data_IF_832107037200
#
_entry.id   IF_832107037200
#
_cell.length_a   1.000
_cell.length_b   1.000
_cell.length_c   1.000
_cell.angle_alpha   90.00
_cell.angle_beta   90.00
_cell.angle_gamma   90.00
#
_symmetry.space_group_name_H-M   'P 1'
#
loop_
_entity.id
_entity.type
_entity.pdbx_description
1 polymer ?
#
# COMPACT_ATOMS: atom_id res chain seq x y z
N UNK A 1 7.06 23.05 -3.69
CA UNK A 1 5.70 22.18 -3.15
C UNK A 1 5.07 21.35 -3.69
N UNK A 2 5.60 20.56 -4.10
CA UNK A 2 5.05 19.34 -4.57
C UNK A 2 3.61 18.99 -4.66
N UNK A 3 2.30 19.75 -5.32
CA UNK A 3 1.58 19.25 -5.44
C UNK A 3 1.05 17.72 -5.69
N UNK A 4 1.82 17.11 -6.24
CA UNK A 4 2.06 15.68 -5.75
C UNK A 4 1.92 14.91 -4.34
N UNK A 5 2.48 15.89 -3.62
CA UNK A 5 2.40 15.34 -2.07
C UNK A 5 1.65 15.51 -1.44
N UNK A 6 0.62 16.30 -1.73
CA UNK A 6 -0.34 17.05 -0.82
C UNK A 6 -1.65 16.25 -1.63
N UNK A 7 -1.66 15.49 -3.10
CA UNK A 7 -2.91 15.04 -3.25
C UNK A 7 -2.21 13.24 -2.41
N UNK A 8 -0.84 13.21 -2.20
CA UNK A 8 -0.42 11.36 -1.51
C UNK A 8 -1.24 11.64 -0.51
N UNK A 9 -1.42 12.67 0.41
CA UNK A 9 -1.52 12.69 1.38
C UNK A 9 -2.99 12.67 1.93
N UNK A 10 -3.57 13.06 0.47
CA UNK A 10 -5.19 12.55 0.82
C UNK A 10 -5.43 11.72 0.84
N UNK A 11 -5.28 10.98 -0.40
CA UNK A 11 -5.49 10.15 -0.97
C UNK A 11 -5.21 8.54 0.31
N UNK A 12 -4.05 9.00 1.08
CA UNK A 12 -4.02 7.84 1.88
C UNK A 12 -4.67 8.11 3.15
N UNK A 13 -4.87 9.44 3.64
CA UNK A 13 -5.95 10.12 4.63
C UNK A 13 -7.08 9.41 4.27
N UNK A 14 -7.92 9.67 2.87
CA UNK A 14 -9.14 9.12 2.79
C UNK A 14 -9.52 8.07 2.65
N UNK A 15 -8.30 7.20 2.36
CA UNK A 15 -7.83 5.41 2.31
C UNK A 15 -8.19 5.07 3.60
N UNK A 16 -7.72 5.60 4.56
CA UNK A 16 -7.46 5.68 5.98
C UNK A 16 -8.49 5.63 6.38
N UNK A 17 -9.66 6.44 6.55
CA UNK A 17 -10.66 6.44 6.82
C UNK A 17 -11.34 5.67 6.62
N UNK A 18 -11.45 4.93 5.28
CA UNK A 18 -11.95 4.15 4.47
C UNK A 18 -11.61 2.79 5.47
N UNK A 19 -10.65 2.50 6.17
CA UNK A 19 -9.88 1.75 7.34
C UNK A 19 -10.65 1.74 8.47
N UNK A 20 -10.34 2.72 9.23
CA UNK A 20 -10.90 3.35 10.66
C UNK A 20 -12.43 3.96 10.52
N UNK A 21 -12.96 2.15 10.81
CA UNK A 21 -14.98 2.50 10.32
C UNK A 21 -14.93 3.12 12.36
N UNK A 22 -14.73 3.36 13.09
CA UNK A 22 -14.74 3.57 14.40
C UNK A 22 -14.16 5.04 14.98
N UNK A 23 -13.11 5.43 13.97
CA UNK A 23 -12.85 6.88 14.18
C UNK A 23 -12.18 6.85 15.21
N UNK A 24 -10.68 5.70 15.61
CA UNK A 24 -10.34 5.32 16.87
C UNK A 24 -9.35 6.28 16.30
N UNK A 25 -8.41 6.26 15.20
CA UNK A 25 -7.50 7.21 14.72
C UNK A 25 -6.26 5.98 14.54
N UNK A 26 -6.70 4.79 14.69
CA UNK A 26 -5.50 3.16 14.72
C UNK A 26 -7.00 2.32 13.91
N UNK A 27 -5.97 1.62 12.99
CA UNK A 27 -6.65 0.80 11.97
C UNK A 27 -6.51 -0.86 13.31
N UNK A 28 -7.81 -1.46 13.34
CA UNK A 28 -7.72 -2.64 14.16
C UNK A 28 -7.44 -3.79 13.31
N UNK A 29 -6.95 -5.07 13.48
CA UNK A 29 -6.61 -6.41 12.55
C UNK A 29 -8.02 -6.90 12.08
N UNK A 30 -9.40 -6.40 13.10
CA UNK A 30 -10.51 -6.63 12.71
C UNK A 30 -10.95 -5.46 11.57
N UNK A 31 -10.53 -4.15 11.78
CA UNK A 31 -10.74 -3.24 10.46
C UNK A 31 -9.92 -3.59 9.13
N UNK A 32 -9.21 -3.87 9.07
CA UNK A 32 -7.89 -4.19 8.30
C UNK A 32 -8.84 -5.71 7.46
N UNK A 33 -9.19 -7.14 8.05
CA UNK A 33 -9.94 -7.83 7.85
C UNK A 33 -11.42 -7.13 7.24
N UNK A 34 -12.02 -6.47 7.34
CA UNK A 34 -13.39 -6.16 7.08
C UNK A 34 -13.01 -5.25 5.63
N UNK A 35 -11.87 -4.53 5.71
CA UNK A 35 -11.86 -3.75 4.31
C UNK A 35 -11.17 -4.59 3.15
N UNK A 36 -10.58 -5.55 3.43
CA UNK A 36 -9.88 -6.33 2.68
C UNK A 36 -10.98 -7.41 1.93
N UNK A 37 -12.13 -7.94 2.89
CA UNK A 37 -13.60 -8.31 2.64
C UNK A 37 -13.90 -7.71 1.61
N UNK A 38 -14.50 -6.03 1.75
CA UNK A 38 -15.21 -4.89 0.71
C UNK A 38 -14.63 -5.06 -0.45
N UNK A 39 -12.81 -5.13 -0.34
CA UNK A 39 -12.84 -5.40 -2.00
C UNK A 39 -12.25 -6.30 -2.71
N UNK A 40 -12.87 -7.78 -1.84
CA UNK A 40 -13.15 -9.02 -2.82
C UNK A 40 -11.80 -9.84 -2.69
N UNK A 41 -10.94 -9.47 -1.66
CA UNK A 41 -9.93 -10.30 -1.07
C UNK A 41 -10.38 -10.90 0.17
N UNK A 42 -10.49 -12.32 0.54
CA UNK A 42 -10.72 -13.31 1.83
C UNK A 42 -9.50 -13.46 2.66
N UNK A 43 -8.84 -12.78 2.75
CA UNK A 43 -7.53 -13.01 3.80
C UNK A 43 -8.08 -14.32 5.41
N UNK A 44 -6.87 -14.60 5.56
CA UNK A 44 -7.21 -15.58 7.25
C UNK A 44 -6.91 -14.07 7.79
N UNK A 45 -7.61 -14.81 9.44
CA UNK A 45 -6.94 -13.93 10.45
C UNK A 45 -5.13 -14.40 10.90
N UNK A 46 -4.92 -15.49 10.33
CA UNK A 46 -3.19 -15.31 10.60
C UNK A 46 -2.37 -14.39 9.73
N UNK A 47 -2.81 -14.46 8.03
CA UNK A 47 -2.23 -13.41 7.17
C UNK A 47 -2.49 -11.83 7.51
N UNK A 48 -3.98 -11.78 8.17
CA UNK A 48 -3.43 -10.00 8.51
C UNK A 48 -3.32 -9.71 10.13
N UNK A 49 -2.39 -10.43 10.84
CA UNK A 49 -2.11 -10.65 12.33
C UNK A 49 -0.55 -10.46 11.23
N UNK A 50 -0.08 -11.25 10.59
CA UNK A 50 1.13 -11.28 10.09
C UNK A 50 1.30 -9.69 9.39
N UNK A 51 0.52 -9.29 8.73
CA UNK A 51 0.22 -8.18 8.15
C UNK A 51 0.61 -6.81 8.68
N UNK A 52 -0.16 -6.67 10.11
CA UNK A 52 -0.64 -5.66 10.83
C UNK A 52 1.18 -6.11 12.05
N UNK A 53 1.24 -7.30 12.10
CA UNK A 53 2.76 -7.23 12.96
C UNK A 53 3.92 -6.92 12.17
N UNK A 54 4.20 -6.92 11.10
CA UNK A 54 4.79 -6.21 10.15
C UNK A 54 4.92 -4.61 9.79
N UNK A 55 3.89 -3.93 9.95
CA UNK A 55 3.53 -2.54 9.96
C UNK A 55 3.68 -2.07 11.26
N UNK A 56 3.02 -2.77 12.25
CA UNK A 56 3.13 -2.32 13.81
C UNK A 56 4.71 -2.08 14.10
N UNK A 57 5.11 -0.59 14.04
CA UNK A 57 6.30 -0.53 14.46
C UNK A 57 6.17 0.17 16.25
N UNK A 58 5.29 0.35 16.83
CA UNK A 58 5.25 0.64 18.05
C UNK A 58 4.72 -0.42 18.89
N UNK A 59 4.71 -1.73 18.55
CA UNK A 59 3.98 -2.56 19.04
C UNK A 59 2.85 -2.91 19.72
N UNK A 60 1.69 -1.99 20.03
CA UNK A 60 0.38 -1.68 19.98
C UNK A 60 -0.47 -2.73 19.28
N UNK A 61 -0.26 -3.29 18.64
CA UNK A 61 -1.18 -3.89 18.25
C UNK A 61 -2.26 -3.37 16.90
N UNK A 62 -2.19 -2.19 16.47
CA UNK A 62 -2.65 -1.62 15.67
C UNK A 62 -2.05 -0.75 14.38
N UNK A 63 -2.70 -0.54 13.43
CA UNK A 63 -1.59 0.38 12.69
C UNK A 63 -2.12 1.71 12.68
N UNK A 64 -0.90 3.04 13.05
CA UNK A 64 -1.77 4.26 13.17
C UNK A 64 -1.41 4.59 11.39
N UNK A 65 -1.71 5.78 11.47
CA UNK A 65 -1.48 6.86 10.40
C UNK A 65 -0.38 6.94 9.76
N UNK A 66 0.54 7.11 10.70
CA UNK A 66 2.38 7.48 10.29
C UNK A 66 2.45 6.14 9.82
N UNK A 67 2.26 4.83 10.34
CA UNK A 67 2.68 3.12 10.00
C UNK A 67 1.67 2.85 8.63
N UNK A 68 0.43 3.38 8.56
CA UNK A 68 -0.19 3.36 7.20
C UNK A 68 0.56 3.94 6.24
N UNK A 69 0.87 5.03 6.32
CA UNK A 69 1.39 5.87 5.50
C UNK A 69 2.91 5.38 5.19
N UNK A 70 3.96 4.92 6.11
CA UNK A 70 4.89 4.28 5.71
C UNK A 70 4.84 3.00 4.77
N UNK A 71 4.08 2.27 5.25
CA UNK A 71 3.37 1.16 4.50
C UNK A 71 3.29 1.09 3.18
N UNK A 72 2.57 2.01 2.96
CA UNK A 72 1.74 2.39 2.12
C UNK A 72 2.87 2.89 1.02
N UNK A 73 4.19 3.68 1.02
CA UNK A 73 4.95 3.91 0.84
C UNK A 73 5.93 2.89 0.07
N UNK A 74 6.15 2.26 1.68
CA UNK A 74 7.14 0.92 0.88
C UNK A 74 6.35 0.23 -0.11
N UNK A 75 5.03 -0.03 0.09
CA UNK A 75 4.40 -0.80 -0.94
C UNK A 75 4.28 -0.06 -2.69
N UNK A 76 3.98 0.95 -2.76
CA UNK A 76 4.05 1.85 -3.65
C UNK A 76 5.71 2.17 -4.56
N UNK A 77 6.71 1.70 -3.54
CA UNK A 77 7.79 2.06 -4.49
C UNK A 77 8.45 0.67 -4.77
N UNK A 78 8.07 -0.69 -4.21
CA UNK A 78 8.22 -1.82 -4.54
C UNK A 78 7.02 -2.43 -5.90
N UNK A 79 5.92 -1.10 -6.05
CA UNK A 79 5.01 -2.06 -7.42
C UNK A 79 5.62 -0.79 -8.51
N UNK A 80 5.76 0.44 -7.98
CA UNK A 80 6.07 1.22 -8.94
C UNK A 80 8.08 0.83 -9.99
N UNK A 81 8.52 -0.08 -8.74
CA UNK A 81 10.18 0.02 -9.56
C UNK A 81 9.67 -1.42 -10.44
N UNK A 82 8.37 -2.85 -10.57
CA UNK A 82 8.28 -3.27 -11.66
C UNK A 82 7.89 -3.06 -12.64
N UNK A 83 6.48 -2.01 -12.57
CA UNK A 83 6.23 -1.28 -13.70
C UNK A 83 6.74 -0.53 -14.32
N UNK A 84 7.89 0.35 -14.14
CA UNK A 84 8.81 1.09 -14.34
C UNK A 84 9.65 0.50 -15.36
N UNK A 85 10.61 -0.94 -14.47
CA UNK A 85 11.37 -1.66 -14.81
C UNK A 85 11.00 -2.36 -16.38
N UNK A 86 9.83 -2.84 -16.44
CA UNK A 86 9.17 -3.41 -17.49
C UNK A 86 8.58 -2.92 -18.27
N UNK A 87 8.04 -1.33 -18.17
CA UNK A 87 8.06 -0.43 -19.77
C UNK A 87 9.37 0.03 -20.14
N UNK A 88 10.67 0.34 -19.46
CA UNK A 88 11.63 0.19 -19.70
C UNK A 88 12.70 -0.23 -20.31
N UNK A 89 12.33 -2.00 -20.13
CA UNK A 89 12.99 -3.51 -20.72
C UNK A 89 12.38 -3.00 -21.91
N UNK A 90 10.65 -2.95 -22.35
CA UNK A 90 9.69 -3.04 -23.55
C UNK A 90 10.57 -1.93 -24.30
N UNK A 91 11.17 -1.19 -24.24
CA UNK A 91 11.64 0.14 -24.81
C UNK A 91 12.41 0.01 -25.69
N UNK A 92 14.06 -0.92 -24.40
CA UNK A 92 15.14 -1.20 -25.01
C UNK A 92 15.46 -2.22 -26.19
N UNK A 93 14.47 -3.08 -25.86
CA UNK A 93 14.43 -4.39 -26.68
C UNK A 93 14.08 -4.36 -28.20
N UNK A 94 12.89 -3.46 -28.21
CA UNK A 94 12.71 -2.71 -30.07
C UNK A 94 13.79 -2.04 -30.60
N UNK A 95 14.91 -1.63 -30.16
CA UNK A 95 15.86 -1.23 -31.38
C UNK A 95 17.07 -1.83 -31.51
N UNK A 96 17.02 -3.42 -31.34
CA UNK A 96 17.95 -3.82 -32.16
C UNK A 96 18.10 -5.45 -32.25
N UNK A 97 16.95 -5.68 -33.53
CA UNK A 97 17.18 -6.63 -34.52
C UNK A 97 16.73 -6.07 -35.84
N UNK A 98 17.38 -5.62 -36.58
CA UNK A 98 17.02 -5.67 -37.85
C UNK A 98 18.22 -5.39 -38.60
N UNK A 99 18.67 -6.95 -38.81
CA UNK A 99 19.63 -7.59 -39.67
C UNK A 99 19.51 -6.65 -41.25
N UNK A 100 19.84 -6.17 -41.87
CA UNK A 100 19.58 -6.10 -43.42
C UNK A 100 21.53 -5.88 -43.82
#
# INVERSE_FOLDING_TARGET
MDLLTELQQAEFKEAFDEFDKDGSGTISTKELLLVMRSIGQNPTEDEILEMVMESDLNGDGTIDFLEFVEMMKKKSSETDQTEDLREAFRIFDKKQIGLY
#
